data_IF_971235259739
#
_entry.id   IF_971235259739
#
_cell.length_a   1.000
_cell.length_b   1.000
_cell.length_c   1.000
_cell.angle_alpha   90.00
_cell.angle_beta   90.00
_cell.angle_gamma   90.00
#
_symmetry.space_group_name_H-M   'P 1'
#
loop_
_entity.id
_entity.type
_entity.pdbx_description
1 polymer ?
#
# COMPACT_ATOMS: atom_id res chain seq x y z
N UNK A 1 -21.32 1.99 13.65
CA UNK A 1 -21.41 0.36 14.38
C UNK A 1 -22.34 0.00 13.97
N UNK A 2 -23.55 0.24 14.80
CA UNK A 2 -24.89 -0.37 14.77
C UNK A 2 -25.43 -1.20 13.07
N UNK A 3 -25.33 0.04 12.32
CA UNK A 3 -25.32 -0.92 10.84
C UNK A 3 -24.28 -1.67 10.63
N UNK A 4 -23.20 -1.82 10.81
CA UNK A 4 -21.94 -2.58 10.52
C UNK A 4 -22.42 -4.21 10.86
N UNK A 5 -22.71 -4.03 12.23
CA UNK A 5 -22.78 -5.35 12.73
C UNK A 5 -24.71 -6.26 12.34
N UNK A 6 -25.11 -5.08 11.72
CA UNK A 6 -26.68 -5.60 11.39
C UNK A 6 -26.71 -5.78 9.75
N UNK A 7 -25.73 -5.46 8.84
CA UNK A 7 -25.82 -5.50 7.55
C UNK A 7 -24.21 -6.14 6.79
N UNK A 8 -23.41 -6.57 8.02
CA UNK A 8 -22.16 -6.89 7.78
C UNK A 8 -20.64 -6.07 6.51
N UNK A 9 -21.55 -5.01 6.87
CA UNK A 9 -20.68 -3.63 6.12
C UNK A 9 -19.30 -3.63 6.32
N UNK A 10 -18.59 -3.24 4.83
CA UNK A 10 -17.11 -2.99 5.33
C UNK A 10 -16.79 -1.33 4.94
N UNK A 11 -16.46 -0.54 6.36
CA UNK A 11 -15.98 0.90 5.88
C UNK A 11 -15.30 1.41 5.39
N UNK A 12 -15.33 2.09 4.25
CA UNK A 12 -14.56 2.78 3.31
C UNK A 12 -14.14 4.36 4.39
N UNK A 13 -13.11 4.90 4.71
CA UNK A 13 -13.31 5.26 5.46
C UNK A 13 -12.19 7.05 4.98
N UNK A 14 -12.29 7.70 5.03
CA UNK A 14 -11.56 9.00 4.71
C UNK A 14 -10.66 10.22 5.69
N UNK A 15 -10.44 11.07 5.82
CA UNK A 15 -9.07 11.46 6.52
C UNK A 15 -10.09 12.31 7.99
N UNK A 16 -11.24 12.30 8.12
CA UNK A 16 -12.09 12.65 9.05
C UNK A 16 -12.25 11.42 10.17
N UNK A 17 -11.95 10.12 9.82
CA UNK A 17 -12.20 9.20 10.41
C UNK A 17 -11.09 9.55 12.19
N UNK A 18 -10.44 10.03 11.88
CA UNK A 18 -9.06 10.37 12.95
C UNK A 18 -10.03 10.75 14.15
N UNK A 19 -11.54 11.18 14.25
CA UNK A 19 -12.25 11.87 15.03
C UNK A 19 -13.25 11.05 15.59
N UNK A 20 -13.16 9.84 15.02
CA UNK A 20 -13.93 8.62 15.45
C UNK A 20 -13.22 7.48 15.40
N UNK A 21 -12.01 7.34 15.84
CA UNK A 21 -11.02 5.87 15.92
C UNK A 21 -11.92 5.34 17.44
N UNK A 22 -12.17 5.97 18.31
CA UNK A 22 -13.10 5.67 19.72
C UNK A 22 -14.36 4.94 19.13
N UNK A 23 -15.00 5.07 18.25
CA UNK A 23 -16.24 4.64 18.17
C UNK A 23 -15.90 3.50 16.87
N UNK A 24 -14.61 3.36 16.51
CA UNK A 24 -14.26 2.13 15.40
C UNK A 24 -13.73 0.91 16.27
N UNK A 25 -13.15 1.21 17.53
CA UNK A 25 -12.94 0.19 18.77
C UNK A 25 -14.03 -1.03 18.57
N UNK A 26 -13.85 -2.19 18.17
CA UNK A 26 -14.89 -3.27 18.51
C UNK A 26 -15.93 -3.34 17.45
N UNK A 27 -14.91 -2.93 16.50
CA UNK A 27 -15.66 -3.08 14.70
C UNK A 27 -15.83 -4.36 14.80
N UNK A 28 -16.57 -5.01 13.69
CA UNK A 28 -16.70 -5.96 13.51
C UNK A 28 -15.84 -6.71 11.98
N UNK A 29 -15.88 -5.84 11.33
CA UNK A 29 -15.01 -6.15 10.44
C UNK A 29 -13.74 -4.90 10.53
N UNK A 30 -12.92 -5.06 9.43
CA UNK A 30 -11.95 -4.52 9.05
C UNK A 30 -12.17 -2.76 8.44
N UNK A 31 -11.40 -1.97 8.27
CA UNK A 31 -11.60 -0.51 7.93
C UNK A 31 -11.11 -0.69 6.63
N UNK A 32 -11.47 -0.14 5.71
CA UNK A 32 -10.43 0.59 4.09
C UNK A 32 -10.60 1.70 4.32
N UNK A 33 -8.85 2.02 4.65
CA UNK A 33 -8.91 3.79 4.71
C UNK A 33 -8.17 4.33 3.19
N UNK A 34 -9.27 4.54 2.77
CA UNK A 34 -9.14 5.42 1.73
C UNK A 34 -8.55 6.95 1.46
N UNK A 35 -7.97 7.74 0.27
CA UNK A 35 -7.29 8.74 0.19
C UNK A 35 -5.94 8.97 0.97
N UNK A 36 -5.70 10.31 1.70
CA UNK A 36 -4.48 10.59 2.41
C UNK A 36 -3.97 9.74 3.73
N UNK A 37 -3.66 9.65 3.98
CA UNK A 37 -3.00 8.37 5.33
C UNK A 37 -2.39 9.27 5.88
N UNK A 38 -1.69 10.28 5.54
CA UNK A 38 -1.22 11.78 6.17
C UNK A 38 -1.62 12.82 5.81
N UNK A 39 -2.07 13.24 6.91
CA UNK A 39 -2.22 15.14 6.34
C UNK A 39 -2.35 16.00 7.86
N UNK A 40 -2.24 17.43 7.33
CA UNK A 40 -2.52 18.20 8.19
C UNK A 40 -3.46 18.99 8.95
N UNK A 41 -3.98 19.06 10.27
CA UNK A 41 -5.58 19.57 10.58
C UNK A 41 -4.81 20.80 10.91
N UNK A 42 -5.46 22.15 10.78
CA UNK A 42 -5.30 23.29 11.13
C UNK A 42 -6.43 23.61 12.39
N UNK A 43 -6.37 23.50 13.90
CA UNK A 43 -7.34 24.19 14.21
C UNK A 43 -7.68 25.60 13.97
N UNK A 44 -8.84 25.87 13.93
CA UNK A 44 -9.57 27.29 13.40
C UNK A 44 -9.73 28.08 14.53
N UNK A 45 -9.36 28.36 15.54
CA UNK A 45 -8.86 28.95 16.35
C UNK A 45 -7.61 29.35 17.02
N UNK A 46 -6.69 28.54 17.24
CA UNK A 46 -5.44 28.87 17.69
C UNK A 46 -4.13 28.91 16.29
N UNK A 47 -4.85 28.42 15.33
CA UNK A 47 -4.21 28.36 13.89
C UNK A 47 -2.73 27.09 13.45
N UNK A 48 -2.95 26.15 14.90
CA UNK A 48 -1.85 25.53 15.23
C UNK A 48 -1.97 24.38 14.45
N UNK A 49 -1.09 24.13 13.48
CA UNK A 49 -1.17 22.75 12.88
C UNK A 49 -0.71 21.16 13.50
N UNK A 50 -1.67 20.11 13.17
CA UNK A 50 -1.30 19.23 13.77
C UNK A 50 -1.42 18.23 12.94
N UNK A 51 0.14 17.35 12.71
CA UNK A 51 0.14 16.19 11.63
C UNK A 51 -0.71 14.99 12.24
N UNK A 52 -1.37 14.78 11.48
CA UNK A 52 -2.70 13.44 11.76
C UNK A 52 -1.87 12.37 10.88
N UNK A 53 -1.38 11.28 11.99
CA UNK A 53 -0.93 9.70 11.04
C UNK A 53 -2.22 8.89 11.39
N UNK A 54 -2.56 8.60 10.14
CA UNK A 54 -3.84 7.94 10.41
C UNK A 54 -3.80 6.56 10.59
N UNK A 55 -2.75 5.54 9.89
CA UNK A 55 -2.59 4.39 9.90
C UNK A 55 -2.06 4.03 11.13
N UNK A 56 -1.22 4.94 11.98
CA UNK A 56 -0.75 5.12 13.16
C UNK A 56 -1.90 5.01 14.46
N UNK A 57 -2.54 5.82 13.74
CA UNK A 57 -4.09 5.66 15.34
C UNK A 57 -4.70 4.53 14.86
N UNK A 58 -5.11 4.30 14.46
CA UNK A 58 -5.64 2.49 13.36
C UNK A 58 -4.89 1.51 14.44
N UNK A 59 -3.80 1.68 13.81
CA UNK A 59 -2.49 0.28 14.50
C UNK A 59 -2.88 0.43 16.16
N UNK A 60 -2.37 1.89 16.71
CA UNK A 60 -2.42 1.62 18.01
C UNK A 60 -3.95 1.29 18.50
N UNK A 61 -4.91 1.94 18.40
CA UNK A 61 -6.56 1.60 18.59
C UNK A 61 -6.43 -0.04 18.60
N UNK A 62 -5.58 -0.62 17.93
CA UNK A 62 -5.98 -2.68 17.58
C UNK A 62 -7.08 -2.18 16.50
N UNK A 63 -7.39 -1.37 15.55
CA UNK A 63 -8.23 -1.49 14.67
C UNK A 63 -7.54 -2.08 13.07
N UNK A 64 -8.56 -3.40 12.47
CA UNK A 64 -7.09 -3.91 11.71
C UNK A 64 -7.82 -2.93 10.51
N UNK A 65 -6.74 -2.59 9.45
CA UNK A 65 -7.64 -1.72 8.27
C UNK A 65 -6.48 -2.06 6.76
N UNK A 66 -7.22 -2.12 6.03
CA UNK A 66 -6.51 -2.22 4.31
C UNK A 66 -6.48 -1.07 4.33
N UNK A 67 -5.42 -0.57 3.38
CA UNK A 67 -5.39 0.50 1.89
C UNK A 67 -6.12 0.59 0.54
N UNK A 68 -6.37 1.16 0.72
CA UNK A 68 -6.87 1.29 -0.53
C UNK A 68 -6.12 1.78 -1.66
N UNK A 69 -5.89 2.06 -2.77
CA UNK A 69 -4.71 2.77 -3.46
C UNK A 69 -5.60 3.81 -4.30
N UNK A 70 -6.62 4.02 -4.24
CA UNK A 70 -7.59 5.18 -4.80
C UNK A 70 -7.77 4.71 -6.16
N UNK A 71 -8.82 5.14 -7.02
CA UNK A 71 -8.89 5.72 -8.51
C UNK A 71 -7.83 6.08 -9.34
N UNK A 72 -7.45 7.40 -8.42
CA UNK A 72 -6.33 8.43 -8.90
C UNK A 72 -5.07 7.93 -9.24
N UNK A 73 -4.70 6.92 -8.15
CA UNK A 73 -3.36 6.84 -7.61
C UNK A 73 -2.59 5.49 -8.66
N UNK A 74 -1.73 5.54 -9.56
CA UNK A 74 -1.23 4.46 -10.36
C UNK A 74 -0.53 3.49 -9.19
N UNK A 75 -1.00 2.11 -9.70
CA UNK A 75 -0.82 1.03 -8.84
C UNK A 75 0.84 0.95 -8.34
N UNK A 76 1.60 1.78 -8.89
CA UNK A 76 3.40 2.17 -8.70
C UNK A 76 3.35 3.13 -7.00
N UNK A 77 2.16 3.53 -6.41
CA UNK A 77 2.18 3.88 -5.50
C UNK A 77 2.38 2.90 -4.02
N UNK A 78 1.78 1.50 -4.45
CA UNK A 78 1.56 0.91 -3.14
C UNK A 78 2.12 0.61 -2.71
N UNK A 79 3.49 0.61 -2.52
CA UNK A 79 4.93 0.10 -1.91
C UNK A 79 5.30 1.59 -1.11
N UNK A 80 5.24 2.77 -1.83
CA UNK A 80 4.80 4.26 -1.42
C UNK A 80 3.98 4.45 -0.43
N UNK A 81 2.55 4.03 -0.03
CA UNK A 81 1.84 3.89 1.17
C UNK A 81 2.10 3.10 2.25
N UNK A 82 2.96 1.78 1.99
CA UNK A 82 3.15 0.42 2.64
C UNK A 82 4.62 1.44 3.33
N UNK A 83 5.47 2.00 2.77
CA UNK A 83 6.88 2.61 3.41
C UNK A 83 6.54 3.70 4.34
N UNK A 84 5.08 5.15 3.93
CA UNK A 84 4.55 5.65 4.54
C UNK A 84 4.33 5.44 5.94
N UNK A 85 3.22 3.76 6.00
CA UNK A 85 2.31 3.52 6.68
C UNK A 85 4.06 3.19 8.09
N UNK A 86 4.91 2.49 7.82
CA UNK A 86 6.07 2.65 8.39
C UNK A 86 6.62 4.11 9.24
N UNK A 87 6.98 4.42 8.42
CA UNK A 87 7.34 5.73 8.13
C UNK A 87 6.34 6.40 9.70
N UNK A 88 5.32 6.46 9.58
CA UNK A 88 4.42 6.51 11.01
C UNK A 88 4.21 6.05 11.99
N UNK A 89 4.90 4.71 11.81
CA UNK A 89 5.45 3.84 13.31
C UNK A 89 4.22 3.17 13.29
N UNK A 90 3.84 1.98 12.27
CA UNK A 90 3.15 1.41 12.46
C UNK A 90 4.17 -0.06 12.10
N UNK A 91 4.30 -1.07 12.68
CA UNK A 91 5.30 -2.28 12.61
C UNK A 91 5.20 -2.95 11.04
N UNK A 92 5.92 -3.28 10.50
CA UNK A 92 6.48 -4.00 9.32
C UNK A 92 5.07 -5.02 9.05
N UNK A 93 5.05 -5.66 9.95
CA UNK A 93 3.91 -7.16 9.68
C UNK A 93 2.59 -6.26 9.50
N UNK A 94 1.89 -5.34 10.38
CA UNK A 94 1.02 -4.99 10.36
C UNK A 94 0.54 -3.65 9.34
N UNK A 95 1.71 -2.97 8.65
CA UNK A 95 1.79 -2.32 7.47
C UNK A 95 1.86 -3.81 6.03
N UNK A 96 2.39 -4.75 5.93
CA UNK A 96 2.01 -5.46 4.98
C UNK A 96 0.72 -6.02 4.90
N UNK A 97 0.19 -6.91 5.96
CA UNK A 97 -1.01 -6.78 6.22
C UNK A 97 -2.30 -6.34 5.48
N UNK A 98 -2.05 -5.19 5.87
CA UNK A 98 -2.88 -3.55 5.25
C UNK A 98 -3.12 -3.93 4.09
N UNK A 99 -1.94 -4.37 3.06
CA UNK A 99 -2.14 -4.70 1.67
C UNK A 99 -2.12 -5.88 0.90
N UNK A 100 -2.16 -7.08 2.49
CA UNK A 100 -2.41 -8.57 1.75
C UNK A 100 -3.35 -9.27 2.31
N UNK A 101 -3.29 -9.20 3.82
CA UNK A 101 -3.84 -10.53 4.54
C UNK A 101 -5.65 -9.71 4.79
N UNK A 102 -5.35 -8.53 5.16
CA UNK A 102 -6.60 -7.98 5.70
C UNK A 102 -7.70 -7.43 4.41
N UNK A 103 -7.27 -6.63 3.28
CA UNK A 103 -8.10 -6.84 1.90
C UNK A 103 -8.85 -8.26 1.35
N UNK A 104 -7.58 -9.31 1.22
CA UNK A 104 -8.19 -10.89 1.43
C UNK A 104 -9.30 -11.06 2.18
N UNK A 105 -9.21 -10.62 3.05
CA UNK A 105 -10.11 -11.28 4.21
C UNK A 105 -11.22 -10.22 3.87
N UNK A 106 -11.06 -9.09 3.54
CA UNK A 106 -12.79 -8.64 3.48
C UNK A 106 -13.18 -8.78 2.43
N UNK A 107 -12.52 -9.42 1.21
CA UNK A 107 -13.24 -9.83 0.00
C UNK A 107 -13.69 -11.14 0.08
N UNK A 108 -13.23 -11.79 1.24
CA UNK A 108 -13.57 -13.36 1.56
C UNK A 108 -12.89 -14.32 0.43
N UNK A 109 -11.40 -13.73 0.45
CA UNK A 109 -10.67 -14.22 -0.19
C UNK A 109 -9.17 -15.16 0.54
N UNK A 110 -9.53 -15.13 1.98
CA UNK A 110 -8.26 -15.31 2.64
C UNK A 110 -8.26 -16.61 2.72
N UNK A 111 -8.80 -17.59 2.15
CA UNK A 111 -8.40 -19.23 1.74
C UNK A 111 -7.72 -19.74 0.43
N UNK A 112 -7.76 -18.54 -0.34
CA UNK A 112 -6.70 -18.44 -1.40
C UNK A 112 -6.02 -17.27 -1.70
N UNK A 113 -5.66 -16.14 -1.12
CA UNK A 113 -5.00 -15.24 -0.95
C UNK A 113 -4.32 -14.52 0.15
N UNK A 114 -3.42 -13.85 0.11
CA UNK A 114 -3.06 -12.92 1.46
C UNK A 114 -2.39 -13.09 2.55
N UNK A 115 -1.87 -14.79 2.28
CA UNK A 115 -0.33 -15.00 3.07
C UNK A 115 -0.13 -15.78 2.47
N UNK A 116 1.07 -16.40 2.47
CA UNK A 116 1.96 -17.63 1.56
C UNK A 116 1.99 -18.72 2.46
N UNK A 117 0.76 -19.52 2.01
CA UNK A 117 0.90 -21.08 2.75
C UNK A 117 0.30 -21.58 1.73
N UNK A 118 0.38 -23.18 2.40
CA UNK A 118 0.02 -24.21 1.20
C UNK A 118 -1.11 -24.72 0.91
N UNK A 119 -1.57 -24.62 -0.25
CA UNK A 119 -2.83 -24.56 -0.74
C UNK A 119 -3.48 -23.34 -1.31
N UNK A 120 -2.87 -21.98 -1.21
CA UNK A 120 -3.23 -20.96 -1.63
C UNK A 120 -2.43 -21.23 -3.24
N UNK A 121 -3.42 -19.55 -3.51
CA UNK A 121 -2.96 -19.00 -4.64
C UNK A 121 -1.50 -18.94 -4.84
N UNK A 122 -0.27 -19.30 -5.98
CA UNK A 122 1.04 -18.53 -5.97
C UNK A 122 1.29 -17.41 -6.59
N UNK A 123 0.21 -15.71 -5.95
CA UNK A 123 0.36 -14.81 -6.41
C UNK A 123 1.54 -14.30 -6.16
N UNK A 124 2.96 -13.99 -6.30
CA UNK A 124 3.67 -13.41 -5.70
C UNK A 124 4.44 -12.62 -6.47
N UNK A 125 5.19 -11.70 -5.65
CA UNK A 125 6.17 -10.98 -6.09
C UNK A 125 7.87 -11.06 -5.37
N UNK A 126 8.81 -11.54 -5.89
CA UNK A 126 9.98 -11.80 -5.29
C UNK A 126 10.93 -10.87 -5.82
N UNK A 127 11.45 -9.95 -4.98
CA UNK A 127 11.87 -8.71 -4.87
C UNK A 127 13.39 -8.99 -4.42
N UNK A 128 14.35 -7.80 -5.02
CA UNK A 128 15.60 -7.81 -4.20
C UNK A 128 16.11 -7.60 -2.88
N UNK A 129 15.02 -7.34 -2.36
CA UNK A 129 14.95 -6.82 -0.97
C UNK A 129 13.78 -6.12 0.14
N UNK A 130 14.26 -5.99 0.73
CA UNK A 130 12.70 -4.82 1.90
C UNK A 130 11.90 -4.51 1.03
N UNK A 131 10.76 -4.94 0.66
CA UNK A 131 9.80 -4.06 -0.36
C UNK A 131 9.47 -2.59 0.19
N UNK A 132 9.70 -2.00 1.38
CA UNK A 132 9.96 -0.93 1.83
C UNK A 132 10.79 0.35 1.64
N UNK A 133 11.67 -0.45 1.42
CA UNK A 133 13.04 0.51 0.35
C UNK A 133 12.97 0.45 -0.95
N UNK A 134 13.20 2.03 -1.21
CA UNK A 134 13.05 2.99 -2.71
C UNK A 134 14.15 1.61 -3.29
N UNK A 135 15.19 1.42 -2.80
CA UNK A 135 16.13 0.66 -3.99
C UNK A 135 15.77 -1.09 -4.07
N UNK A 136 14.92 -1.16 -3.55
CA UNK A 136 14.23 -2.62 -3.86
C UNK A 136 13.28 -3.04 -5.04
N UNK A 137 13.73 -3.60 -5.66
CA UNK A 137 13.39 -3.83 -6.95
C UNK A 137 12.20 -5.26 -7.10
N UNK A 138 10.87 -5.41 -8.03
CA UNK A 138 10.31 -6.71 -8.68
C UNK A 138 11.05 -6.97 -9.73
N UNK A 139 12.09 -8.45 -8.67
CA UNK A 139 12.87 -9.16 -9.76
C UNK A 139 11.73 -10.40 -10.67
N UNK A 140 10.70 -11.09 -10.01
CA UNK A 140 9.81 -11.80 -11.12
C UNK A 140 8.40 -11.49 -10.28
N UNK A 141 7.35 -11.85 -11.14
CA UNK A 141 6.47 -11.99 -10.58
C UNK A 141 5.35 -12.94 -11.17
N UNK A 142 4.36 -14.30 -9.93
CA UNK A 142 4.20 -15.08 -10.87
C UNK A 142 2.56 -14.59 -10.59
N UNK A 143 1.61 -15.33 -11.08
CA UNK A 143 0.31 -15.26 -11.47
C UNK A 143 -0.39 -17.05 -11.51
N UNK A 144 -0.66 -16.97 -10.49
CA UNK A 144 -1.05 -18.54 -10.39
C UNK A 144 0.00 -19.81 -10.38
N UNK A 145 0.82 -19.40 -9.50
CA UNK A 145 2.30 -20.14 -10.14
C UNK A 145 2.82 -20.27 -11.61
N UNK A 146 2.13 -19.36 -11.94
CA UNK A 146 3.32 -18.98 -13.42
C UNK A 146 4.12 -17.76 -13.51
N UNK A 147 5.40 -18.22 -14.11
CA UNK A 147 6.09 -16.33 -14.19
C UNK A 147 5.46 -15.54 -15.10
N UNK A 148 4.61 -14.49 -14.98
CA UNK A 148 4.44 -13.47 -15.71
C UNK A 148 5.25 -12.42 -16.07
N UNK A 149 6.35 -12.28 -15.28
CA UNK A 149 7.22 -11.13 -15.52
C UNK A 149 8.68 -11.69 -14.38
N UNK A 150 9.85 -11.28 -15.48
CA UNK A 150 10.98 -11.47 -14.79
C UNK A 150 12.15 -10.51 -15.12
N UNK A 151 12.27 -9.38 -14.31
CA UNK A 151 13.12 -8.17 -15.22
C UNK A 151 14.02 -8.02 -15.83
N UNK A 152 14.80 -9.30 -16.00
CA UNK A 152 15.67 -9.49 -16.94
C UNK A 152 15.74 -9.84 -18.20
N UNK A 153 14.49 -9.98 -18.50
CA UNK A 153 13.85 -9.69 -19.57
C UNK A 153 12.90 -8.67 -20.15
N UNK A 154 12.80 -8.04 -19.19
CA UNK A 154 12.19 -6.57 -19.25
C UNK A 154 12.89 -5.60 -20.57
N UNK A 155 12.10 -5.73 -21.48
CA UNK A 155 13.15 -4.63 -23.07
C UNK A 155 12.68 -3.37 -22.14
N UNK A 156 11.50 -2.33 -21.72
CA UNK A 156 11.66 -1.37 -21.30
C UNK A 156 12.60 -1.25 -19.93
N UNK A 157 13.43 -1.73 -19.50
CA UNK A 157 14.10 -2.05 -18.20
C UNK A 157 15.31 -1.70 -19.01
N UNK A 158 15.41 -2.83 -20.25
CA UNK A 158 16.88 -2.94 -20.62
C UNK A 158 17.52 -1.59 -21.89
N UNK A 159 16.13 -1.00 -22.15
CA UNK A 159 16.33 0.33 -23.01
C UNK A 159 16.71 1.67 -22.32
N UNK A 160 16.18 1.39 -21.20
CA UNK A 160 16.19 2.56 -19.90
C UNK A 160 17.52 2.37 -19.38
N UNK A 161 18.38 1.14 -18.60
CA UNK A 161 19.56 0.97 -18.51
C UNK A 161 20.79 1.30 -19.97
N UNK A 162 20.38 1.08 -21.14
CA UNK A 162 21.73 1.11 -22.42
C UNK A 162 21.76 2.97 -22.59
N UNK A 163 22.95 2.80 -22.02
CA UNK A 163 23.33 4.47 -21.87
C UNK A 163 22.92 4.71 -23.25
N UNK A 164 22.39 5.83 -24.31
CA UNK A 164 22.62 6.18 -25.26
C UNK A 164 24.25 6.55 -26.14
N UNK A 165 24.76 5.84 -27.19
CA UNK A 165 25.77 6.34 -27.22
C UNK A 165 26.16 7.89 -27.55
N UNK A 166 26.85 8.45 -27.10
CA UNK A 166 27.00 9.63 -27.29
C UNK A 166 27.12 9.86 -28.55
N UNK A 167 25.96 11.12 -28.87
CA UNK A 167 25.56 11.64 -30.19
C UNK A 167 27.02 12.11 -30.59
N UNK A 168 27.36 11.76 -32.00
CA UNK A 168 28.36 12.35 -32.30
C UNK A 168 28.68 13.95 -32.50
N UNK A 169 30.17 14.35 -31.88
CA UNK A 169 30.22 15.61 -31.60
C UNK A 169 29.76 16.07 -33.03
N UNK A 170 29.15 17.36 -32.63
CA UNK A 170 28.95 18.06 -34.50
C UNK A 170 29.92 18.53 -34.65
N UNK A 171 30.89 18.03 -35.67
CA UNK A 171 31.84 19.21 -36.18
C UNK A 171 31.31 20.43 -36.80
N UNK A 172 31.86 21.27 -35.62
CA UNK A 172 32.00 23.06 -35.61
C UNK A 172 32.41 22.97 -37.13
N UNK A 173 32.07 23.21 -38.37
CA UNK A 173 32.24 23.84 -39.71
C UNK A 173 32.95 25.26 -39.42
N UNK A 174 33.67 25.85 -39.58
CA UNK A 174 34.25 26.68 -39.68
C UNK A 174 33.74 27.80 -40.63
#
# INVERSE_FOLDING_TARGET
MRLQEELDLVLVVGPQVHRAVDALKGAKNPVVVDDAIEFFETDPETKKETKIKLCKLLADAGIPFALSLGSAAPSSYAWWQLASCVRQGVDKKTAMAAMTEVPAKLLGLADQLGTIEVGKLANLQVLTGDPMQATSWVETVLLEGQVVYERSKDQRLKYLLETPAAAPAANGSK
#
